data_IF_918551369043
#
_entry.id   IF_918551369043
#
_cell.length_a   1.000
_cell.length_b   1.000
_cell.length_c   1.000
_cell.angle_alpha   90.00
_cell.angle_beta   90.00
_cell.angle_gamma   90.00
#
_symmetry.space_group_name_H-M   'P 1'
#
loop_
_entity.id
_entity.type
_entity.pdbx_description
1 polymer ?
#
# COMPACT_ATOMS: atom_id res chain seq x y z
N UNK A 1 -1.27 -9.68 3.66
CA UNK A 1 -1.82 -9.27 2.48
C UNK A 1 -3.28 -8.51 3.69
N UNK A 2 -3.12 -7.02 3.72
CA UNK A 2 -3.85 -6.11 4.78
C UNK A 2 -4.84 -5.55 3.81
N UNK A 3 -6.06 -5.68 4.08
CA UNK A 3 -7.05 -4.98 3.24
C UNK A 3 -8.03 -4.80 3.77
N UNK A 4 -9.53 -4.04 3.06
CA UNK A 4 -10.64 -3.93 3.43
C UNK A 4 -11.44 -5.09 4.15
N UNK A 5 -11.33 -5.93 3.51
CA UNK A 5 -12.13 -7.12 4.26
C UNK A 5 -11.04 -8.63 4.74
N UNK A 6 -10.05 -7.92 5.24
CA UNK A 6 -8.96 -8.93 5.89
C UNK A 6 -7.71 -7.88 6.08
N UNK A 7 -8.37 -7.54 7.59
CA UNK A 7 -8.00 -6.41 8.49
C UNK A 7 -7.03 -7.52 9.61
N UNK A 8 -5.33 -7.50 9.96
CA UNK A 8 -5.24 -8.13 11.33
C UNK A 8 -5.65 -7.64 12.55
N UNK A 9 -6.10 -8.42 13.57
CA UNK A 9 -6.36 -8.29 14.94
C UNK A 9 -5.90 -6.93 15.18
N UNK A 10 -5.04 -6.08 15.23
CA UNK A 10 -3.93 -5.18 15.54
C UNK A 10 -3.73 -3.80 14.58
N UNK A 11 -5.24 -4.35 13.73
CA UNK A 11 -5.03 -2.88 12.56
C UNK A 11 -6.78 -2.51 12.48
N UNK A 12 -6.45 -1.57 12.50
CA UNK A 12 -7.91 -0.47 12.23
C UNK A 12 -8.03 0.02 10.77
N UNK A 13 -9.42 0.25 10.22
CA UNK A 13 -9.28 0.96 8.98
C UNK A 13 -8.97 2.25 8.45
N UNK A 14 -8.53 3.20 9.94
CA UNK A 14 -8.02 4.43 9.85
C UNK A 14 -6.53 3.79 9.38
N UNK A 15 -6.25 2.86 10.12
CA UNK A 15 -4.53 2.86 9.94
C UNK A 15 -4.27 2.04 8.58
N UNK A 16 -5.19 1.32 8.24
CA UNK A 16 -5.23 0.56 6.48
C UNK A 16 -4.89 2.12 5.61
N UNK A 17 -5.91 3.19 6.05
CA UNK A 17 -5.94 4.10 4.84
C UNK A 17 -4.86 4.69 4.64
N UNK A 18 -4.10 5.25 6.24
CA UNK A 18 -2.67 5.77 6.25
C UNK A 18 -2.09 4.86 5.30
N UNK A 19 -1.81 3.63 5.72
CA UNK A 19 -0.89 2.61 5.11
C UNK A 19 -1.18 2.71 3.36
N UNK A 20 -2.25 2.82 2.81
CA UNK A 20 -2.38 2.98 1.28
C UNK A 20 -1.93 4.30 0.84
N UNK A 21 -2.26 5.01 1.60
CA UNK A 21 -1.63 6.91 1.28
C UNK A 21 -0.11 6.16 1.34
N UNK A 22 0.48 6.05 2.34
CA UNK A 22 1.66 6.13 2.54
C UNK A 22 2.74 5.17 1.50
N UNK A 23 2.10 4.31 1.30
CA UNK A 23 2.37 3.50 -0.02
C UNK A 23 2.37 4.07 -1.51
N UNK A 24 1.30 4.89 -2.02
CA UNK A 24 0.99 5.32 -2.87
C UNK A 24 2.30 6.54 -2.75
N UNK A 25 2.57 7.39 -1.49
CA UNK A 25 3.09 8.74 -2.16
C UNK A 25 4.64 7.82 -1.98
N UNK A 26 4.90 6.83 -1.28
CA UNK A 26 6.32 6.16 -1.48
C UNK A 26 6.77 5.50 -2.84
N UNK A 27 5.85 5.62 -4.17
CA UNK A 27 5.82 5.19 -4.91
C UNK A 27 5.74 6.35 -5.79
N UNK A 28 6.14 7.68 -5.36
CA UNK A 28 5.89 8.62 -6.06
C UNK A 28 4.66 9.68 -6.66
N UNK A 29 3.61 9.06 -6.37
CA UNK A 29 2.11 9.28 -6.43
C UNK A 29 1.70 10.69 -5.41
N UNK A 30 0.62 11.71 -5.89
CA UNK A 30 0.37 12.82 -4.81
C UNK A 30 -1.20 12.98 -5.45
N UNK A 31 -1.77 12.43 -4.48
CA UNK A 31 -3.38 13.12 -4.68
C UNK A 31 -3.74 14.70 -4.12
N UNK A 32 -4.54 14.86 -4.68
CA UNK A 32 -4.90 16.57 -4.64
C UNK A 32 -6.48 16.40 -3.59
N UNK A 33 -7.06 15.17 -3.52
CA UNK A 33 -8.20 14.55 -3.15
C UNK A 33 -8.10 13.48 -2.11
N UNK A 34 -7.35 13.60 -1.21
CA UNK A 34 -7.25 11.99 -0.29
C UNK A 34 -8.23 11.14 -0.07
N UNK A 35 -9.43 12.18 0.63
CA UNK A 35 -11.03 11.67 0.46
C UNK A 35 -11.41 10.82 -0.51
N UNK A 36 -11.62 11.12 -1.57
CA UNK A 36 -11.69 10.47 -2.56
C UNK A 36 -10.97 9.15 -2.84
N UNK A 37 -9.76 9.27 -2.50
CA UNK A 37 -8.25 8.09 -2.45
C UNK A 37 -8.89 7.00 -1.97
N UNK A 38 -9.24 7.61 -0.49
CA UNK A 38 -9.90 6.35 0.62
C UNK A 38 -10.90 5.76 0.40
N UNK A 39 -11.53 6.55 -0.37
CA UNK A 39 -12.91 5.85 -0.79
C UNK A 39 -12.88 5.06 -1.86
N UNK A 40 -12.09 5.05 -2.76
CA UNK A 40 -12.26 4.67 -3.78
C UNK A 40 -10.83 3.33 -3.39
N UNK A 41 -10.11 3.46 -2.61
CA UNK A 41 -9.43 2.37 -2.15
C UNK A 41 -10.06 0.99 -1.62
N UNK A 42 -11.06 1.48 -0.29
CA UNK A 42 -12.25 0.86 -0.16
C UNK A 42 -13.35 0.28 -1.56
N UNK A 43 -13.26 0.85 -1.57
CA UNK A 43 -14.56 0.46 -3.21
C UNK A 43 -14.12 -0.56 -4.24
N UNK A 44 -12.72 -0.57 -4.24
CA UNK A 44 -12.18 -1.45 -5.59
C UNK A 44 -11.60 -2.62 -3.95
N UNK A 45 -11.32 -2.52 -3.27
CA UNK A 45 -11.03 -3.89 -2.17
C UNK A 45 -9.27 -3.54 -2.49
N UNK A 46 -9.21 -2.69 -2.67
CA UNK A 46 -7.09 -2.59 -3.04
C UNK A 46 -6.63 -2.95 -1.04
N UNK A 47 -5.61 -3.64 -1.41
CA UNK A 47 -4.70 -4.10 -0.42
C UNK A 47 -3.51 -3.49 -0.33
N UNK A 48 -2.83 -3.91 0.69
CA UNK A 48 -0.91 -3.64 1.11
C UNK A 48 -0.82 -5.30 1.34
N UNK A 49 0.24 -5.22 0.52
CA UNK A 49 1.51 -6.61 0.39
C UNK A 49 2.66 -6.09 0.69
N UNK A 50 2.84 -6.79 2.08
CA UNK A 50 4.49 -6.43 2.37
C UNK A 50 5.22 -7.70 2.01
N UNK A 51 6.22 -7.10 1.64
CA UNK A 51 7.13 -8.66 1.34
C UNK A 51 8.58 -8.01 2.18
N UNK A 52 8.99 -8.84 3.16
CA UNK A 52 10.23 -9.19 3.72
C UNK A 52 11.52 -10.16 2.59
N UNK A 53 12.37 -9.37 1.92
CA UNK A 53 12.90 -9.96 1.17
C UNK A 53 14.47 -10.60 1.96
N UNK A 54 14.06 -11.69 1.25
CA UNK A 54 15.45 -12.50 2.26
C UNK A 54 16.57 -12.56 1.65
N UNK A 55 16.53 -12.58 0.26
CA UNK A 55 17.59 -12.23 -0.27
C UNK A 55 17.27 -11.40 -2.16
N UNK A 56 17.94 -10.31 -2.23
CA UNK A 56 17.79 -9.69 -3.78
C UNK A 56 19.17 -10.44 -5.02
N UNK A 57 18.26 -10.19 -5.73
CA UNK A 57 19.51 -10.66 -6.74
C UNK A 57 19.07 -10.11 -7.95
N UNK A 58 19.93 -9.54 -9.15
CA UNK A 58 20.01 -8.86 -10.02
C UNK A 58 21.56 -9.17 -10.81
N UNK A 59 21.15 -8.80 -12.74
CA UNK A 59 21.91 -8.52 -13.45
C UNK A 59 22.25 -7.26 -13.36
N UNK A 60 23.56 -6.61 -13.31
CA UNK A 60 23.80 -4.93 -13.61
C UNK A 60 23.70 -4.92 -14.57
N UNK A 61 23.70 -3.94 -15.28
CA UNK A 61 23.99 -3.21 -17.15
C UNK A 61 25.75 -3.51 -16.72
N UNK A 62 26.69 -4.21 -17.86
CA UNK A 62 27.92 -3.60 -17.52
C UNK A 62 28.36 -2.61 -18.47
N UNK A 63 28.88 -1.61 -17.88
CA UNK A 63 29.42 -0.14 -18.51
C UNK A 63 30.26 -0.38 -19.44
#
# INVERSE_FOLDING_TARGET
LIGPHNLPDNYDADQLRLLLREIYQAAGGTHDDYDEYDRAMVEDGRIAVLVAADRILGNHPQS
#
